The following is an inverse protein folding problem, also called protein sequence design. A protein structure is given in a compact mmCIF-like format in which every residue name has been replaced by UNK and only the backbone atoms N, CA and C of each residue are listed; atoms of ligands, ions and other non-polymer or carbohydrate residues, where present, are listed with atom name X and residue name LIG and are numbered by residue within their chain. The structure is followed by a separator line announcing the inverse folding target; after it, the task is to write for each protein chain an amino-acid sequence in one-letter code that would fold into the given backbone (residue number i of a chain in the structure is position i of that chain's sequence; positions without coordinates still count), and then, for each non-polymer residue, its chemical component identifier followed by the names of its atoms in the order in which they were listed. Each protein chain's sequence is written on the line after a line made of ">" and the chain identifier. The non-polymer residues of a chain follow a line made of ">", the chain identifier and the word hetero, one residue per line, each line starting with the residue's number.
data_IF_478618302283
#
_entry.id   IF_478618302283
#
_cell.length_a   1.000
_cell.length_b   1.000
_cell.length_c   1.000
_cell.angle_alpha   90.00
_cell.angle_beta   90.00
_cell.angle_gamma   90.00
#
_symmetry.space_group_name_H-M   'P 1'
#
loop_
_entity.id
_entity.type
_entity.pdbx_description
1 polymer ?
#
# COMPACT_ATOMS: atom_id res chain seq x y z
N UNK A 1 4.83 -16.47 -59.31
CA UNK A 1 4.68 -15.40 -58.73
C UNK A 1 3.64 -15.56 -57.19
N UNK A 2 4.07 -15.89 -56.38
CA UNK A 2 3.53 -17.01 -55.16
C UNK A 2 3.18 -15.54 -54.49
N UNK A 3 1.39 -15.50 -54.51
CA UNK A 3 0.68 -14.38 -53.66
C UNK A 3 0.60 -15.15 -51.91
N UNK A 4 1.54 -14.16 -51.51
CA UNK A 4 1.65 -14.47 -50.16
C UNK A 4 -0.05 -13.84 -49.50
N UNK A 5 -0.57 -15.00 -48.76
CA UNK A 5 -2.03 -15.27 -48.30
C UNK A 5 -1.94 -13.67 -47.23
N UNK A 6 -2.75 -12.72 -47.70
CA UNK A 6 -3.01 -11.66 -46.67
C UNK A 6 -3.83 -11.56 -45.29
N UNK A 7 -4.00 -12.97 -45.34
CA UNK A 7 -5.18 -13.28 -43.76
C UNK A 7 -3.83 -13.29 -42.56
N UNK A 8 -2.60 -13.55 -42.33
CA UNK A 8 -2.00 -13.72 -41.77
C UNK A 8 -1.36 -12.23 -40.74
N UNK A 9 -1.26 -11.41 -41.49
CA UNK A 9 -1.22 -10.67 -41.08
C UNK A 9 -2.04 -9.29 -40.11
N UNK A 10 -3.32 -9.75 -39.81
CA UNK A 10 -3.99 -9.17 -38.98
C UNK A 10 -4.45 -9.80 -37.77
N UNK A 11 -3.16 -11.17 -37.79
CA UNK A 11 -3.95 -11.90 -36.29
C UNK A 11 -3.09 -11.68 -35.08
N UNK A 12 -1.76 -10.86 -35.40
CA UNK A 12 -0.34 -10.58 -34.66
C UNK A 12 -1.12 -8.81 -33.92
N UNK A 13 -2.29 -8.26 -34.12
CA UNK A 13 -2.33 -6.79 -33.69
C UNK A 13 -3.39 -7.09 -32.91
N UNK A 14 -3.81 -8.13 -31.85
CA UNK A 14 -4.36 -8.49 -30.92
C UNK A 14 -3.74 -8.89 -29.69
N UNK A 15 -2.83 -9.11 -29.66
CA UNK A 15 -2.09 -8.51 -28.42
C UNK A 15 -2.59 -7.82 -27.52
N UNK A 16 -3.74 -7.96 -26.81
CA UNK A 16 -3.84 -7.56 -25.89
C UNK A 16 -2.61 -7.23 -24.80
N UNK A 17 -1.60 -6.25 -24.74
CA UNK A 17 -1.16 -6.24 -23.60
C UNK A 17 -2.39 -5.93 -21.99
N UNK A 18 -2.19 -7.10 -21.76
CA UNK A 18 -2.77 -7.60 -20.55
C UNK A 18 -1.73 -7.15 -19.58
N UNK A 19 -1.56 -5.56 -18.81
CA UNK A 19 -1.21 -5.35 -18.03
C UNK A 19 -1.75 -5.66 -16.93
N UNK A 20 -1.26 -6.52 -16.53
CA UNK A 20 -1.96 -7.66 -15.16
C UNK A 20 -2.41 -6.68 -14.34
N UNK A 21 -3.50 -6.94 -13.60
CA UNK A 21 -4.04 -6.26 -12.87
C UNK A 21 -3.40 -5.58 -11.54
N UNK A 22 -2.95 -4.79 -11.49
CA UNK A 22 -2.41 -4.01 -10.32
C UNK A 22 -2.89 -4.26 -9.43
N UNK A 23 -2.19 -4.57 -8.00
CA UNK A 23 -3.32 -4.44 -7.00
C UNK A 23 -3.68 -3.09 -6.48
N UNK A 24 -4.83 -2.88 -5.74
CA UNK A 24 -5.38 -1.99 -4.96
C UNK A 24 -5.23 -2.19 -3.56
N UNK A 25 -5.50 -0.70 -2.83
CA UNK A 25 -4.73 -1.06 -1.49
C UNK A 25 -5.71 -1.52 -1.04
N UNK A 26 -7.05 -2.05 -1.30
CA UNK A 26 -7.66 -3.34 -0.71
C UNK A 26 -7.07 -4.46 -0.85
N UNK A 27 -6.28 -5.04 -1.24
CA UNK A 27 -5.46 -6.44 -1.37
C UNK A 27 -4.19 -5.99 0.42
N UNK A 28 -4.12 -4.80 0.94
CA UNK A 28 -2.88 -4.56 1.70
C UNK A 28 -4.10 -4.92 3.22
N UNK A 29 -5.23 -4.57 2.80
CA UNK A 29 -6.23 -4.89 4.29
C UNK A 29 -6.46 -6.04 4.92
N UNK A 30 -5.53 -5.56 6.17
CA UNK A 30 -5.34 -6.87 7.02
C UNK A 30 -3.73 -7.32 7.08
N UNK A 31 -3.46 -6.81 5.80
CA UNK A 31 -1.15 -7.22 5.86
C UNK A 31 -0.78 -6.08 7.15
N UNK A 32 0.41 -6.68 7.32
CA UNK A 32 1.32 -5.81 8.42
C UNK A 32 2.76 -5.37 7.31
N UNK A 33 2.36 -3.71 7.47
CA UNK A 33 3.38 -3.57 6.70
C UNK A 33 4.61 -2.87 8.28
N UNK A 34 5.73 -3.86 8.15
CA UNK A 34 6.78 -3.20 8.92
C UNK A 34 7.63 -2.07 8.30
N UNK A 35 7.91 -1.10 9.43
CA UNK A 35 8.86 0.15 8.58
C UNK A 35 9.88 0.03 10.07
N UNK A 36 11.19 -0.43 9.26
CA UNK A 36 12.52 -0.26 9.23
C UNK A 36 12.60 0.81 10.06
N UNK A 37 12.87 0.97 11.26
CA UNK A 37 13.45 2.73 12.03
C UNK A 37 14.57 2.00 12.62
N UNK A 38 15.54 3.53 13.63
CA UNK A 38 17.09 3.02 13.74
C UNK A 38 16.67 2.11 15.19
N UNK A 39 15.11 1.72 16.00
CA UNK A 39 14.84 1.34 17.13
C UNK A 39 14.91 0.54 17.88
N UNK A 40 13.20 0.23 17.03
CA UNK A 40 12.53 -0.88 17.67
C UNK A 40 11.50 -0.81 16.42
N UNK A 41 11.59 -0.15 15.67
CA UNK A 41 10.41 -0.75 14.21
C UNK A 41 8.62 -0.39 15.05
N UNK A 42 8.43 0.39 13.83
CA UNK A 42 6.63 0.29 13.79
C UNK A 42 6.24 -0.32 13.11
N UNK A 43 5.12 -0.63 13.00
CA UNK A 43 4.02 -1.72 12.43
C UNK A 43 2.89 -0.74 11.62
N UNK A 44 2.38 -0.81 10.78
CA UNK A 44 0.26 -0.73 10.77
C UNK A 44 0.16 -1.48 9.45
N UNK A 45 -1.49 -1.38 10.10
CA UNK A 45 -2.35 -2.36 9.08
C UNK A 45 -3.26 -1.64 8.73
N UNK A 46 -3.62 -2.08 7.38
CA UNK A 46 -4.63 -1.43 6.66
C UNK A 46 -6.10 -2.35 7.27
N UNK A 47 -7.43 -1.47 8.03
CA UNK A 47 -8.53 -2.06 8.26
C UNK A 47 -9.61 -1.35 7.61
N UNK A 48 -10.60 -2.63 7.21
CA UNK A 48 -11.63 -1.77 6.63
C UNK A 48 -12.67 -1.81 7.99
N UNK A 49 -13.26 -0.67 7.93
CA UNK A 49 -14.54 -0.58 9.08
C UNK A 49 -15.25 0.10 8.45
N UNK A 50 -16.05 0.17 7.43
CA UNK A 50 -17.57 0.49 6.81
C UNK A 50 -18.04 -1.37 6.37
N UNK A 51 -19.30 -0.65 6.77
CA UNK A 51 -20.55 -1.63 6.55
C UNK A 51 -21.22 -1.10 5.29
N UNK A 52 -21.39 -2.00 4.34
CA UNK A 52 -23.28 -2.19 3.60
C UNK A 52 -22.64 -0.55 2.38
N UNK A 53 -21.80 -0.75 2.26
CA UNK A 53 -21.32 0.16 0.71
C UNK A 53 -20.71 1.00 1.20
N UNK A 54 -20.26 1.69 2.08
CA UNK A 54 -19.38 2.97 2.48
C UNK A 54 -18.23 2.77 3.10
N UNK A 55 -17.26 2.40 2.01
CA UNK A 55 -15.53 1.90 2.42
C UNK A 55 -14.93 2.98 3.16
N UNK A 56 -15.25 2.61 4.42
CA UNK A 56 -14.51 3.38 5.47
C UNK A 56 -12.87 2.82 5.65
N UNK A 57 -11.97 3.37 5.68
CA UNK A 57 -10.10 2.35 6.18
C UNK A 57 -10.07 3.38 7.42
N UNK A 58 -9.60 2.37 8.25
CA UNK A 58 -8.36 3.18 9.14
C UNK A 58 -7.07 2.13 9.17
N UNK A 59 -6.37 3.16 9.83
CA UNK A 59 -4.70 2.25 10.04
C UNK A 59 -4.84 2.02 11.61
N UNK A 60 -4.16 0.95 11.94
CA UNK A 60 -3.99 0.15 13.32
C UNK A 60 -2.69 0.31 13.16
N UNK A 61 -2.00 1.66 13.32
CA UNK A 61 -0.42 1.83 14.10
C UNK A 61 0.12 1.20 15.50
N UNK A 62 1.41 0.39 14.84
CA UNK A 62 1.95 -0.28 16.71
C UNK A 62 3.34 0.50 16.35
N UNK A 63 3.85 0.82 17.73
CA UNK A 63 4.99 0.49 18.34
C UNK A 63 5.70 -0.23 19.05
N UNK A 64 6.68 -0.53 17.91
CA UNK A 64 7.37 -2.01 18.72
C UNK A 64 8.75 -1.29 19.91
N UNK A 65 8.72 -2.69 20.66
CA UNK A 65 9.90 -2.20 21.70
C UNK A 65 11.40 -2.95 21.33
N UNK A 66 12.61 -2.74 21.92
CA UNK A 66 14.02 -3.74 22.12
C UNK A 66 13.53 -4.79 22.90
N UNK A 67 12.66 -6.05 22.44
CA UNK A 67 12.25 -6.98 23.15
C UNK A 67 11.12 -7.47 23.71
N UNK A 68 10.17 -5.89 23.41
CA UNK A 68 8.84 -5.97 23.41
C UNK A 68 7.77 -6.17 22.23
N UNK A 69 7.13 -6.27 22.04
CA UNK A 69 6.09 -6.92 20.81
C UNK A 69 4.93 -5.57 20.59
N UNK A 70 4.64 -5.08 21.56
CA UNK A 70 3.78 -3.74 21.64
C UNK A 70 4.27 -2.86 22.73
N UNK A 71 4.47 -1.42 22.38
CA UNK A 71 4.66 -0.52 23.06
C UNK A 71 3.29 0.11 22.94
N UNK A 72 2.94 0.61 21.76
CA UNK A 72 1.86 1.44 22.00
C UNK A 72 1.23 1.16 20.95
N UNK A 73 -0.56 1.50 20.51
CA UNK A 73 -1.17 1.21 19.19
C UNK A 73 -2.08 2.17 19.30
N UNK A 74 -2.46 3.02 18.20
CA UNK A 74 -3.67 3.68 18.06
C UNK A 74 -4.00 3.41 16.78
N UNK A 75 -5.17 4.00 16.50
CA UNK A 75 -6.14 3.80 15.18
C UNK A 75 -6.04 5.10 14.68
N UNK A 76 -6.16 5.38 13.23
CA UNK A 76 -5.74 6.48 12.46
C UNK A 76 -7.06 6.08 11.47
N UNK A 77 -7.90 7.81 11.47
CA UNK A 77 -8.40 8.00 10.20
C UNK A 77 -7.40 7.89 9.04
N UNK A 78 -7.99 7.20 7.80
CA UNK A 78 -7.36 7.32 6.47
C UNK A 78 -7.76 8.35 5.01
N UNK A 79 -7.02 9.06 4.71
CA UNK A 79 -7.57 9.34 3.45
C UNK A 79 -6.94 8.67 2.38
N UNK A 80 -7.97 8.44 1.18
CA UNK A 80 -7.72 7.61 0.44
C UNK A 80 -7.34 9.02 -0.66
N UNK A 81 -6.67 8.50 -1.23
CA UNK A 81 -5.76 9.54 -2.53
C UNK A 81 -6.24 8.61 -3.56
N UNK A 82 -6.26 7.78 -3.50
CA UNK A 82 -6.65 6.96 -5.45
C UNK A 82 -6.99 5.80 -4.29
N UNK A 83 -7.44 4.71 -5.75
CA UNK A 83 -7.03 3.47 -5.77
C UNK A 83 -5.63 2.52 -4.84
N UNK A 84 -5.28 3.22 -5.35
CA UNK A 84 -3.44 3.20 -5.45
C UNK A 84 -2.65 3.35 -3.85
N UNK A 85 -3.14 4.78 -3.38
CA UNK A 85 -2.65 5.28 -2.65
C UNK A 85 -3.32 5.30 -1.23
N UNK A 86 -2.98 5.77 -0.29
CA UNK A 86 -3.87 6.49 0.82
C UNK A 86 -2.81 6.82 1.97
N UNK A 87 -3.26 8.24 2.75
CA UNK A 87 -2.54 8.38 3.63
C UNK A 87 -3.19 8.39 5.15
N UNK A 88 -2.70 8.62 5.90
CA UNK A 88 -3.09 8.63 7.38
C UNK A 88 -1.63 10.00 8.40
N UNK A 89 -2.77 10.58 8.97
CA UNK A 89 -1.61 11.61 10.12
C UNK A 89 -1.25 10.99 11.26
N UNK A 90 0.47 10.32 11.73
CA UNK A 90 0.23 10.28 13.11
C UNK A 90 0.76 11.30 14.14
N UNK A 91 -0.28 11.72 14.89
CA UNK A 91 -0.64 12.56 15.74
C UNK A 91 -0.77 12.34 17.36
N UNK A 92 -0.41 10.98 17.85
CA UNK A 92 -0.15 10.94 19.24
C UNK A 92 0.75 11.43 20.03
N UNK A 93 0.35 12.16 21.32
CA UNK A 93 0.78 13.43 21.82
C UNK A 93 2.45 12.96 22.15
N UNK A 94 2.74 11.96 22.18
CA UNK A 94 4.19 11.45 23.09
C UNK A 94 4.87 10.95 21.89
N UNK A 95 4.40 11.14 20.33
CA UNK A 95 5.00 10.88 19.06
C UNK A 95 5.26 12.19 17.82
N UNK A 96 6.39 12.59 17.50
CA UNK A 96 6.77 13.20 16.25
C UNK A 96 5.42 13.04 15.49
N UNK A 97 5.12 13.89 15.01
CA UNK A 97 3.82 14.11 14.14
C UNK A 97 4.65 13.97 12.53
N UNK A 98 3.47 13.21 12.27
CA UNK A 98 4.19 12.91 10.71
C UNK A 98 3.03 12.33 9.84
N UNK A 99 2.98 12.66 8.68
CA UNK A 99 2.43 11.90 7.48
C UNK A 99 2.87 10.74 7.05
N UNK A 100 1.80 10.30 6.63
CA UNK A 100 2.42 8.53 6.22
C UNK A 100 1.70 8.74 4.71
N UNK A 101 2.65 8.25 3.62
CA UNK A 101 1.92 7.82 2.29
C UNK A 101 2.16 6.97 1.97
N UNK A 102 1.89 6.10 1.92
CA UNK A 102 1.80 4.25 1.58
C UNK A 102 1.01 4.49 -0.06
N UNK A 103 1.81 3.57 -0.99
CA UNK A 103 1.81 3.60 -2.70
C UNK A 103 1.72 2.12 -3.32
N UNK A 104 0.76 1.01 -3.60
CA UNK A 104 1.37 0.07 -4.53
C UNK A 104 1.88 0.65 -5.90
N UNK A 105 2.86 0.54 -5.76
CA UNK A 105 3.41 0.69 -7.26
C UNK A 105 3.31 -0.54 -8.58
N UNK A 106 3.93 -0.40 -9.33
CA UNK A 106 3.79 -1.76 -10.78
C UNK A 106 4.34 -2.54 -10.26
N UNK A 107 4.27 -3.47 -10.39
CA UNK A 107 4.92 -5.13 -9.76
C UNK A 107 4.93 -5.40 -8.33
N UNK A 108 3.86 -4.82 -7.66
CA UNK A 108 2.95 -5.12 -6.51
C UNK A 108 4.63 -4.44 -5.09
N UNK A 109 4.76 -3.45 -5.31
CA UNK A 109 6.02 -2.87 -4.49
C UNK A 109 5.12 -1.65 -4.24
N UNK A 110 5.17 -2.19 -2.28
CA UNK A 110 4.70 -1.07 -1.53
C UNK A 110 5.76 0.05 -1.32
N UNK A 111 5.56 1.28 -1.40
CA UNK A 111 6.41 2.07 -1.32
C UNK A 111 5.74 2.74 -0.33
N UNK A 112 6.60 2.92 0.97
CA UNK A 112 5.78 4.34 2.30
C UNK A 112 6.92 5.42 2.66
N UNK A 113 6.41 6.22 2.58
CA UNK A 113 6.91 7.77 2.44
C UNK A 113 6.40 8.50 4.10
N UNK A 114 7.32 8.92 4.59
CA UNK A 114 7.43 9.56 6.15
C UNK A 114 7.62 11.29 5.77
N UNK A 115 6.63 12.18 5.82
CA UNK A 115 6.90 13.58 5.47
C UNK A 115 7.37 13.22 3.90
N UNK A 116 6.71 12.97 3.11
CA UNK A 116 7.46 13.10 1.36
C UNK A 116 8.82 12.58 0.93
N UNK A 117 9.76 11.61 2.58
CA UNK A 117 10.59 11.31 2.49
C UNK A 117 10.49 9.50 2.03
N UNK A 118 10.69 8.57 1.31
CA UNK A 118 10.71 7.19 1.50
C UNK A 118 11.83 6.63 2.40
N UNK A 119 10.33 5.62 2.80
CA UNK A 119 11.56 4.76 3.91
C UNK A 119 11.57 3.20 3.64
N UNK A 120 12.54 2.83 3.82
CA UNK A 120 12.40 0.92 4.02
C UNK A 120 11.22 0.78 4.63
N UNK A 121 10.62 0.03 4.00
CA UNK A 121 9.21 -1.04 4.28
C UNK A 121 9.27 -2.72 4.26
N UNK A 122 8.92 -3.25 5.30
CA UNK A 122 8.70 -4.77 4.53
C UNK A 122 7.16 -5.25 4.71
N UNK A 123 7.09 -5.73 3.51
CA UNK A 123 5.04 -6.13 3.45
C UNK A 123 5.31 -7.21 3.41
N UNK A 124 5.15 -8.46 4.62
CA UNK A 124 4.67 -9.49 4.82
C UNK A 124 2.85 -9.60 4.54
#
# INVERSE_FOLDING_TARGET
>A
MNKLPMNIIFFLLSICCYAGDRPTIKSLVGKRIWIEDAFAGQSFTLLKVGSNGNEEFKVLWKRHGSGVPEIRTQKFKVRLDSKYQYRFILDHPEEKKGEFMVSIFNGDKIKVYLNGVRIYADGN
#
